data_IF_542680350628
#
_entry.id   IF_542680350628
#
_cell.length_a   1.000
_cell.length_b   1.000
_cell.length_c   1.000
_cell.angle_alpha   90.00
_cell.angle_beta   90.00
_cell.angle_gamma   90.00
#
_symmetry.space_group_name_H-M   'P 1'
#
loop_
_entity.id
_entity.type
_entity.pdbx_description
1 polymer ?
#
# COMPACT_ATOMS: atom_id res chain seq x y z
N UNK A 1 -0.45 -5.84 23.98
CA UNK A 1 -1.59 -5.11 25.08
C UNK A 1 -0.63 -4.98 26.14
N UNK A 2 -0.22 -5.50 27.25
CA UNK A 2 -0.15 -4.92 28.57
C UNK A 2 1.81 -3.91 28.66
N UNK A 3 2.09 -4.53 27.70
CA UNK A 3 4.07 -3.39 27.54
C UNK A 3 3.38 -2.10 27.14
N UNK A 4 2.39 -2.30 25.93
CA UNK A 4 2.39 -0.73 25.36
C UNK A 4 1.57 0.48 26.72
N UNK A 5 0.72 -0.19 27.41
CA UNK A 5 0.18 0.33 27.99
C UNK A 5 0.97 0.82 29.39
N UNK A 6 1.69 -0.08 29.81
CA UNK A 6 3.07 0.28 30.56
C UNK A 6 3.86 1.63 30.18
N UNK A 7 4.56 1.53 28.77
CA UNK A 7 5.40 2.50 28.51
C UNK A 7 4.23 3.76 28.18
N UNK A 8 3.17 3.27 27.35
CA UNK A 8 2.12 5.08 27.47
C UNK A 8 2.30 5.28 28.70
N UNK A 9 1.95 5.33 30.10
CA UNK A 9 1.58 5.74 31.30
C UNK A 9 2.96 6.43 31.72
N UNK A 10 4.31 5.60 31.37
CA UNK A 10 6.05 6.12 31.36
C UNK A 10 5.77 7.63 30.64
N UNK A 11 5.47 7.40 29.39
CA UNK A 11 5.45 8.81 28.56
C UNK A 11 4.75 9.88 29.27
N UNK A 12 3.28 9.49 29.56
CA UNK A 12 2.72 10.77 29.83
C UNK A 12 2.61 10.61 31.12
N UNK A 13 3.42 10.62 32.34
CA UNK A 13 4.06 10.83 33.14
C UNK A 13 5.35 11.56 33.20
N UNK A 14 5.84 11.65 32.45
CA UNK A 14 7.36 11.76 32.11
C UNK A 14 7.52 13.69 32.37
N UNK A 15 8.42 14.09 32.76
CA UNK A 15 8.68 15.52 33.33
C UNK A 15 9.89 16.18 32.77
N UNK A 16 10.71 15.24 32.65
CA UNK A 16 12.23 15.17 31.94
C UNK A 16 12.82 14.87 31.00
N UNK A 17 13.52 15.39 29.83
CA UNK A 17 13.64 14.41 28.78
C UNK A 17 14.98 15.46 28.63
N UNK A 18 16.37 15.34 28.56
CA UNK A 18 17.52 16.03 27.74
C UNK A 18 17.79 17.86 28.14
N UNK A 19 18.60 17.46 29.24
CA UNK A 19 19.28 19.03 29.61
C UNK A 19 17.97 20.11 29.96
N UNK A 20 16.55 20.22 30.10
CA UNK A 20 16.26 20.83 31.46
C UNK A 20 14.53 20.34 31.87
N UNK A 21 14.83 20.08 33.14
CA UNK A 21 13.95 19.77 34.13
C UNK A 21 12.55 20.86 33.60
N UNK A 22 11.22 20.32 33.32
CA UNK A 22 10.57 21.67 33.21
C UNK A 22 9.72 21.29 34.37
N UNK A 23 8.85 22.42 34.84
CA UNK A 23 8.12 23.09 35.72
C UNK A 23 6.71 21.93 35.76
N UNK A 24 6.00 22.06 34.74
CA UNK A 24 5.02 21.47 34.21
C UNK A 24 4.96 20.31 33.36
N UNK A 25 4.41 19.70 33.55
CA UNK A 25 4.24 17.91 32.27
C UNK A 25 3.86 18.20 30.58
N UNK A 26 4.81 17.97 30.29
CA UNK A 26 4.98 17.99 28.55
C UNK A 26 3.74 17.05 27.89
N UNK A 27 2.99 17.54 27.24
CA UNK A 27 2.29 16.13 26.57
C UNK A 27 3.52 15.47 25.27
N UNK A 28 4.32 14.76 25.65
CA UNK A 28 5.10 14.28 24.95
C UNK A 28 4.52 14.04 23.38
N UNK A 29 3.35 13.35 23.36
CA UNK A 29 2.66 13.32 21.73
C UNK A 29 2.51 13.73 20.77
N UNK A 30 2.57 15.61 21.43
CA UNK A 30 2.28 16.24 21.01
C UNK A 30 4.05 17.09 20.55
N UNK A 31 4.39 17.50 21.93
CA UNK A 31 5.70 18.78 21.51
C UNK A 31 6.62 18.01 21.02
N UNK A 32 7.13 16.51 21.34
CA UNK A 32 8.36 15.98 20.64
C UNK A 32 7.59 14.85 19.00
N UNK A 33 6.48 14.96 18.74
CA UNK A 33 5.97 14.70 17.08
C UNK A 33 7.10 14.89 16.22
N UNK A 34 7.24 13.47 15.35
CA UNK A 34 8.42 13.42 14.61
C UNK A 34 9.85 12.93 14.94
N UNK A 35 10.10 13.29 16.39
CA UNK A 35 11.34 13.28 16.86
C UNK A 35 11.39 12.37 18.14
N UNK A 36 10.67 11.00 18.12
CA UNK A 36 10.26 10.36 19.22
C UNK A 36 11.54 9.16 19.05
N UNK A 37 12.06 9.07 18.31
CA UNK A 37 13.27 7.88 18.11
C UNK A 37 14.99 8.76 18.53
N UNK A 38 14.86 9.84 18.66
CA UNK A 38 15.77 10.87 18.94
C UNK A 38 16.02 10.24 20.47
N UNK A 39 14.94 10.50 21.00
CA UNK A 39 14.94 10.65 22.78
C UNK A 39 15.12 8.94 22.96
N UNK A 40 16.11 8.45 23.78
CA UNK A 40 16.16 7.12 24.14
C UNK A 40 14.82 6.56 24.45
N UNK A 41 13.94 7.06 26.24
CA UNK A 41 13.59 6.69 26.55
C UNK A 41 11.85 6.37 25.72
N UNK A 42 11.29 6.96 24.62
CA UNK A 42 10.60 6.87 23.97
C UNK A 42 10.65 5.52 23.04
N UNK A 43 11.69 5.28 22.82
CA UNK A 43 12.44 3.90 21.88
C UNK A 43 11.97 2.68 22.41
N UNK A 44 11.66 2.51 23.46
CA UNK A 44 10.91 1.09 24.16
C UNK A 44 8.84 1.57 23.80
N UNK A 45 8.60 2.16 24.22
CA UNK A 45 7.22 2.90 23.78
C UNK A 45 7.19 2.77 22.29
N UNK A 46 8.01 2.90 21.56
CA UNK A 46 7.73 2.47 19.85
C UNK A 46 7.80 1.51 19.26
N UNK A 47 8.73 0.40 20.11
CA UNK A 47 9.12 -0.63 19.95
C UNK A 47 7.78 -1.66 20.28
N UNK A 48 6.85 -1.26 21.40
CA UNK A 48 6.05 -1.84 21.89
C UNK A 48 4.61 -1.71 21.60
N UNK A 49 4.80 -0.28 20.61
CA UNK A 49 3.77 0.12 19.74
C UNK A 49 3.77 -0.86 18.62
N UNK A 50 5.21 -0.83 18.00
CA UNK A 50 5.08 -1.40 16.65
C UNK A 50 5.16 -3.48 16.99
N UNK A 51 5.48 -3.89 18.18
CA UNK A 51 4.74 -5.26 18.55
C UNK A 51 3.43 -5.31 18.55
N UNK A 52 2.52 -4.36 19.44
CA UNK A 52 1.10 -4.89 19.07
C UNK A 52 0.84 -5.00 17.33
N UNK A 53 1.06 -3.93 16.74
CA UNK A 53 0.87 -3.74 15.65
C UNK A 53 0.95 -5.28 14.50
N UNK A 54 2.36 -5.72 14.63
CA UNK A 54 2.85 -6.73 14.32
C UNK A 54 1.99 -7.98 14.91
N UNK A 55 1.29 -8.10 15.96
CA UNK A 55 0.38 -8.64 16.66
C UNK A 55 -0.98 -8.86 15.95
N UNK A 56 -1.66 -7.45 15.97
CA UNK A 56 -2.80 -7.22 15.34
C UNK A 56 -2.18 -7.92 14.42
N UNK A 57 -1.76 -7.29 13.19
CA UNK A 57 -1.49 -7.91 11.84
C UNK A 57 -1.57 -9.22 11.84
N UNK A 58 -0.65 -10.17 12.03
CA UNK A 58 -0.91 -11.64 12.60
C UNK A 58 -2.51 -12.40 12.70
N UNK A 59 -3.02 -11.98 13.66
CA UNK A 59 -4.42 -11.91 14.01
C UNK A 59 -5.18 -11.68 13.03
N UNK A 60 -5.00 -10.67 12.60
CA UNK A 60 -5.91 -10.11 11.03
C UNK A 60 -5.95 -11.03 10.33
N UNK A 61 -4.78 -11.58 9.63
CA UNK A 61 -4.71 -12.65 8.51
C UNK A 61 -4.95 -14.09 9.24
N UNK A 62 -4.67 -14.50 10.17
CA UNK A 62 -4.84 -15.96 10.57
C UNK A 62 -6.40 -16.18 10.87
N UNK A 63 -7.14 -14.95 11.33
CA UNK A 63 -8.42 -14.86 11.57
C UNK A 63 -9.85 -14.52 10.51
N UNK A 64 -9.02 -13.53 9.58
CA UNK A 64 -9.81 -12.82 8.62
C UNK A 64 -10.35 -11.57 9.00
N UNK A 65 -10.01 -10.99 9.99
CA UNK A 65 -10.59 -10.55 11.08
C UNK A 65 -10.19 -8.50 10.64
N UNK A 66 -11.47 -8.06 9.56
CA UNK A 66 -10.57 -6.50 8.77
C UNK A 66 -10.60 -5.63 10.08
N UNK A 67 -11.66 -5.99 11.27
CA UNK A 67 -11.05 -4.77 12.13
C UNK A 67 -9.78 -4.65 12.72
N UNK A 68 -8.90 -5.80 13.09
CA UNK A 68 -7.45 -5.97 13.09
C UNK A 68 -6.95 -5.13 12.24
N UNK A 69 -7.01 -5.34 11.20
CA UNK A 69 -6.11 -4.75 10.18
C UNK A 69 -6.27 -3.08 10.25
N UNK A 70 -7.21 -2.14 10.66
CA UNK A 70 -7.32 -0.82 10.63
C UNK A 70 -6.69 -0.52 11.77
N UNK A 71 -7.22 -1.41 12.72
CA UNK A 71 -6.41 -1.01 14.15
C UNK A 71 -4.80 -1.30 14.53
N UNK A 72 -4.52 -1.91 13.27
CA UNK A 72 -2.67 -2.31 13.02
C UNK A 72 -2.38 -0.82 12.34
N UNK A 73 -2.97 -0.54 11.77
CA UNK A 73 -2.61 0.27 10.38
C UNK A 73 -2.97 1.69 11.48
N UNK A 74 -3.49 2.11 12.68
CA UNK A 74 -3.93 2.67 13.33
C UNK A 74 -2.29 3.22 13.81
N UNK A 75 -1.96 2.00 14.47
CA UNK A 75 -0.63 1.99 15.36
C UNK A 75 0.80 2.11 13.95
N UNK A 76 0.45 1.89 12.98
CA UNK A 76 1.42 2.18 12.53
C UNK A 76 1.80 3.41 11.81
N UNK A 77 0.81 4.32 11.82
CA UNK A 77 0.28 5.10 11.30
C UNK A 77 0.59 6.52 12.48
N UNK A 78 0.20 6.45 13.31
CA UNK A 78 0.98 6.78 14.83
C UNK A 78 2.30 6.94 15.22
N UNK A 79 2.85 5.69 14.68
CA UNK A 79 4.26 5.35 14.70
C UNK A 79 4.62 6.58 13.89
N UNK A 80 4.35 6.48 12.39
CA UNK A 80 4.81 7.21 11.43
C UNK A 80 4.96 8.75 11.97
N UNK A 81 4.10 9.31 12.57
CA UNK A 81 3.46 10.52 12.99
C UNK A 81 4.61 11.12 14.07
N UNK A 82 4.80 10.06 15.30
CA UNK A 82 5.91 10.32 16.23
C UNK A 82 7.01 9.99 16.05
N UNK A 83 7.49 9.36 14.64
CA UNK A 83 9.13 9.04 14.12
C UNK A 83 9.31 9.22 12.53
N UNK A 84 8.93 10.43 12.54
CA UNK A 84 9.19 11.38 10.82
C UNK A 84 10.08 11.04 9.96
N UNK A 85 11.13 10.40 10.39
CA UNK A 85 12.88 9.71 10.22
C UNK A 85 12.05 8.13 9.52
N UNK A 86 11.53 7.73 10.29
CA UNK A 86 10.92 5.82 10.00
C UNK A 86 11.95 5.13 10.34
N UNK A 87 12.69 5.33 11.67
CA UNK A 87 13.69 4.39 11.59
C UNK A 87 13.13 2.98 12.22
N UNK A 88 11.88 2.59 12.39
CA UNK A 88 11.56 1.24 12.37
C UNK A 88 11.37 0.44 10.88
N UNK A 89 11.10 1.45 9.60
CA UNK A 89 10.66 0.49 8.31
C UNK A 89 9.09 0.72 8.22
N UNK A 90 9.07 1.46 8.56
CA UNK A 90 7.61 1.47 8.50
C UNK A 90 6.57 2.13 7.07
N UNK A 91 8.09 2.46 6.34
CA UNK A 91 6.84 3.47 5.15
C UNK A 91 7.19 2.26 4.14
N UNK A 92 7.70 1.23 3.65
CA UNK A 92 7.74 -0.37 3.25
C UNK A 92 6.58 -0.90 3.09
N UNK A 93 6.04 -0.82 4.43
CA UNK A 93 4.83 -1.65 4.45
C UNK A 93 3.52 -1.25 4.63
N UNK A 94 3.31 0.36 5.23
CA UNK A 94 2.06 0.88 5.31
C UNK A 94 1.48 0.78 4.01
N UNK A 95 2.20 1.13 2.81
CA UNK A 95 1.02 0.94 1.51
C UNK A 95 0.80 -0.33 1.05
N UNK A 96 1.02 -1.30 1.36
CA UNK A 96 -0.02 -2.96 1.64
C UNK A 96 -0.89 -2.61 2.82
N UNK A 97 -0.81 -1.98 4.11
CA UNK A 97 -1.75 -2.15 5.27
C UNK A 97 -2.68 -1.18 4.34
N UNK A 98 -2.64 -0.03 3.81
CA UNK A 98 -3.55 0.72 3.26
C UNK A 98 -4.12 0.11 2.09
N UNK A 99 -3.46 -0.41 1.07
CA UNK A 99 -4.07 -1.83 0.38
C UNK A 99 -5.21 -3.08 0.56
N UNK A 100 -4.75 -3.57 1.91
CA UNK A 100 -5.16 -4.66 2.02
C UNK A 100 -6.99 -4.33 3.10
N UNK A 101 -6.73 -2.56 3.66
CA UNK A 101 -8.28 -2.17 3.88
C UNK A 101 -9.16 -1.43 3.21
N UNK A 102 -8.62 -1.62 1.95
CA UNK A 102 -9.46 -0.91 0.65
C UNK A 102 -9.04 0.46 0.16
N UNK A 103 -8.27 1.21 0.94
CA UNK A 103 -7.50 2.33 0.96
C UNK A 103 -6.57 2.79 0.20
N UNK A 104 -7.21 2.60 -1.23
CA UNK A 104 -6.67 2.51 -2.61
C UNK A 104 -5.58 4.14 -2.72
N UNK A 105 -6.57 4.78 -2.16
CA UNK A 105 -6.48 6.53 -2.34
C UNK A 105 -5.46 6.97 -1.17
N UNK A 106 -5.11 6.91 -0.53
CA UNK A 106 -4.56 6.87 1.20
C UNK A 106 -3.18 6.79 0.58
N UNK A 107 -3.25 4.98 -0.02
CA UNK A 107 -1.69 4.44 -0.41
C UNK A 107 -1.53 5.69 -1.43
N UNK A 108 -1.95 6.00 -2.33
CA UNK A 108 -1.10 6.00 -3.33
C UNK A 108 -0.71 7.55 -2.76
N UNK A 109 -1.27 8.70 -2.61
CA UNK A 109 -0.64 9.67 -1.50
C UNK A 109 0.32 9.53 -0.43
N UNK A 110 0.40 8.58 0.44
CA UNK A 110 1.18 8.04 1.27
C UNK A 110 2.72 7.63 0.25
N UNK A 111 2.60 7.15 -0.47
CA UNK A 111 3.70 6.89 -1.72
C UNK A 111 3.75 7.76 -2.15
N UNK A 112 2.96 9.17 -2.90
CA UNK A 112 3.65 10.27 -3.58
C UNK A 112 4.12 11.30 -2.45
N UNK A 113 3.65 11.08 -0.86
CA UNK A 113 4.58 12.14 0.22
C UNK A 113 5.82 11.36 -0.13
N UNK A 114 6.41 10.23 -0.18
CA UNK A 114 7.47 9.65 0.73
C UNK A 114 8.48 9.77 -0.49
N UNK A 115 8.18 9.78 -2.12
CA UNK A 115 9.14 9.94 -3.20
C UNK A 115 9.15 11.67 -3.13
N UNK A 116 8.03 12.23 -3.50
CA UNK A 116 8.59 13.64 -3.18
C UNK A 116 9.16 14.06 -1.92
N UNK A 117 8.89 13.73 -0.73
CA UNK A 117 10.33 13.65 0.21
C UNK A 117 11.52 13.38 0.00
N UNK A 118 11.59 12.19 -0.64
CA UNK A 118 12.82 11.62 -1.46
C UNK A 118 13.50 12.68 -2.30
N UNK A 119 12.70 12.83 -2.87
CA UNK A 119 13.10 13.89 -3.89
C UNK A 119 13.31 15.53 -4.05
N UNK A 120 13.39 15.83 -2.50
CA UNK A 120 13.16 17.30 -2.17
C UNK A 120 11.94 18.29 -2.87
N UNK A 121 10.95 17.60 -3.48
CA UNK A 121 9.57 18.28 -4.34
C UNK A 121 9.15 19.07 -3.13
N UNK A 122 8.89 20.73 -3.50
CA UNK A 122 7.67 21.45 -2.61
C UNK A 122 6.44 20.36 -2.53
N UNK A 123 5.50 20.78 -0.93
CA UNK A 123 4.15 20.30 -0.93
C UNK A 123 3.58 21.16 -1.61
N UNK A 124 2.99 19.95 -2.28
CA UNK A 124 1.00 20.80 -2.77
C UNK A 124 1.09 20.21 -3.98
N UNK A 125 0.33 19.31 -4.22
CA UNK A 125 -0.45 19.58 -5.77
C UNK A 125 -1.68 18.55 -5.62
N UNK A 126 -2.87 19.06 -6.30
CA UNK A 126 -4.04 17.77 -7.13
C UNK A 126 -3.72 16.33 -6.62
N UNK A 127 -4.36 14.89 -5.93
CA UNK A 127 -4.29 13.97 -5.61
C UNK A 127 -4.34 13.32 -6.73
N UNK A 128 -3.82 13.55 -8.05
CA UNK A 128 -4.63 12.55 -8.93
C UNK A 128 -3.89 11.08 -8.88
N UNK A 129 -4.36 9.98 -8.58
CA UNK A 129 -3.64 8.70 -8.39
C UNK A 129 -3.72 8.02 -9.61
N UNK A 130 -4.23 8.37 -10.44
CA UNK A 130 -4.03 8.12 -12.17
C UNK A 130 -3.22 8.24 -12.82
N UNK A 131 -1.81 9.39 -12.17
CA UNK A 131 -0.59 9.49 -12.63
C UNK A 131 0.59 8.80 -12.17
N UNK A 132 1.11 9.06 -12.82
CA UNK A 132 2.63 8.30 -12.38
C UNK A 132 3.32 8.95 -11.00
N UNK A 133 3.64 8.37 -9.87
CA UNK A 133 4.19 9.13 -9.05
C UNK A 133 5.74 9.19 -9.36
N UNK A 134 6.03 8.30 -10.33
CA UNK A 134 7.82 8.03 -10.33
C UNK A 134 8.40 8.56 -11.94
N UNK A 135 7.33 9.62 -12.37
CA UNK A 135 8.03 10.26 -13.50
C UNK A 135 8.40 11.17 -12.81
N UNK A 136 10.20 11.27 -13.76
CA UNK A 136 11.13 12.02 -13.50
C UNK A 136 12.00 11.78 -11.89
N UNK A 137 11.04 10.42 -11.29
CA UNK A 137 11.78 10.69 -9.60
C UNK A 137 13.37 9.43 -10.41
N UNK A 138 14.68 9.81 -9.55
CA UNK A 138 15.65 8.66 -9.60
C UNK A 138 15.40 7.81 -9.12
N UNK A 139 15.66 6.63 -8.93
CA UNK A 139 15.34 5.46 -8.83
C UNK A 139 16.29 5.29 -7.38
N UNK A 140 16.15 5.30 -5.82
CA UNK A 140 17.06 4.69 -5.03
C UNK A 140 16.74 2.89 -5.96
N UNK A 141 17.60 2.34 -5.72
CA UNK A 141 18.00 0.84 -6.40
C UNK A 141 17.21 -0.09 -5.76
N UNK A 142 16.55 0.45 -4.02
CA UNK A 142 15.89 -0.58 -3.24
C UNK A 142 15.05 0.04 -2.69
N UNK A 143 14.82 1.13 -1.69
CA UNK A 143 13.64 1.74 -1.42
C UNK A 143 12.51 1.78 -2.21
N UNK A 144 12.55 1.66 -3.57
CA UNK A 144 11.46 1.70 -4.42
C UNK A 144 10.94 0.60 -4.63
N UNK A 145 11.25 -0.29 -4.73
CA UNK A 145 10.68 -1.63 -4.64
C UNK A 145 9.30 -1.92 -4.27
N UNK A 146 9.22 -1.32 -3.28
CA UNK A 146 8.23 -1.76 -2.20
C UNK A 146 7.17 -1.02 -2.68
N UNK A 147 7.30 0.57 -3.08
CA UNK A 147 6.24 1.14 -3.92
C UNK A 147 5.77 1.44 -4.92
N UNK A 148 7.17 0.35 -5.67
CA UNK A 148 6.69 0.07 -7.29
C UNK A 148 5.45 -1.09 -7.13
N UNK A 149 5.61 -1.86 -6.21
CA UNK A 149 4.97 -3.38 -6.03
C UNK A 149 3.14 -2.71 -5.60
N UNK A 150 3.59 -1.89 -4.06
CA UNK A 150 2.09 -1.43 -3.70
C UNK A 150 1.50 -0.65 -5.34
N UNK A 151 2.14 0.21 -5.86
CA UNK A 151 1.44 1.45 -7.14
C UNK A 151 1.39 0.28 -8.07
N UNK A 152 1.73 -1.09 -8.25
CA UNK A 152 1.19 -2.12 -9.52
C UNK A 152 -0.01 -2.60 -8.83
N UNK A 153 -0.40 -2.97 -8.02
CA UNK A 153 -1.69 -3.16 -6.77
C UNK A 153 -2.66 -2.18 -7.25
N UNK A 154 -2.14 -0.74 -7.29
CA UNK A 154 -3.39 0.22 -7.27
C UNK A 154 -3.78 0.32 -8.83
N UNK A 155 -2.64 0.23 -9.64
CA UNK A 155 -3.28 0.24 -11.14
C UNK A 155 -3.44 -1.18 -12.01
N UNK A 156 -3.61 -2.42 -11.00
CA UNK A 156 -3.56 -3.34 -11.60
C UNK A 156 -5.90 -3.25 -11.11
N UNK A 157 -5.98 -2.89 -9.76
CA UNK A 157 -7.09 -2.83 -9.72
C UNK A 157 -8.16 -1.80 -10.42
N UNK A 158 -7.23 -0.79 -10.75
CA UNK A 158 -7.66 0.12 -12.07
C UNK A 158 -8.42 -0.50 -13.18
N UNK A 159 -7.63 -1.15 -13.44
CA UNK A 159 -7.79 -1.99 -15.06
C UNK A 159 -8.73 -2.89 -14.79
N UNK A 160 -8.15 -3.74 -13.57
CA UNK A 160 -9.34 -4.89 -13.31
C UNK A 160 -10.90 -4.22 -12.94
N UNK A 161 -11.09 -3.50 -12.42
CA UNK A 161 -12.20 -2.45 -12.33
C UNK A 161 -13.24 -2.37 -13.68
N UNK A 162 -12.10 -1.04 -14.51
CA UNK A 162 -12.92 -1.00 -15.68
C UNK A 162 -12.67 -1.99 -16.58
N UNK A 163 -11.99 -3.59 -16.81
CA UNK A 163 -12.68 -4.63 -17.53
C UNK A 163 -13.82 -5.30 -16.96
N UNK A 164 -14.43 -5.05 -15.64
CA UNK A 164 -15.31 -5.60 -15.16
C UNK A 164 -16.27 -5.19 -15.79
N UNK A 165 -16.21 -3.68 -15.20
CA UNK A 165 -17.85 -2.58 -15.64
C UNK A 165 -17.73 -2.64 -16.95
N UNK A 166 -16.81 -2.58 -18.16
CA UNK A 166 -17.33 -2.79 -19.20
C UNK A 166 -17.56 -3.77 -19.80
N UNK A 167 -17.18 -5.08 -19.25
CA UNK A 167 -17.83 -6.33 -19.59
C UNK A 167 -19.12 -6.12 -18.62
N UNK A 168 -19.46 -5.80 -17.74
CA UNK A 168 -20.96 -6.17 -17.41
C UNK A 168 -21.69 -4.99 -18.10
N UNK A 169 -21.32 -3.65 -18.60
CA UNK A 169 -22.06 -2.94 -19.89
C UNK A 169 -22.46 -3.72 -20.73
N UNK A 170 -21.49 -4.26 -21.56
CA UNK A 170 -21.80 -4.70 -22.65
C UNK A 170 -22.85 -5.59 -22.23
N UNK A 171 -22.94 -6.75 -21.80
CA UNK A 171 -23.60 -7.83 -21.59
C UNK A 171 -24.93 -6.62 -21.08
N UNK A 172 -25.24 -6.21 -20.40
CA UNK A 172 -26.51 -5.65 -20.52
C UNK A 172 -27.05 -5.31 -21.67
N UNK A 173 -26.37 -4.52 -22.05
CA UNK A 173 -26.27 -3.92 -23.82
C UNK A 173 -26.70 -5.05 -24.34
N UNK A 174 -26.38 -6.56 -24.32
CA UNK A 174 -26.95 -7.59 -25.05
C UNK A 174 -28.65 -8.28 -24.76
N UNK A 175 -28.72 -7.99 -23.87
CA UNK A 175 -30.14 -8.08 -22.84
C UNK A 175 -31.60 -7.67 -23.32
N UNK A 176 -32.34 -7.73 -23.27
CA UNK A 176 -33.94 -7.26 -23.99
C UNK A 176 -33.86 -6.10 -23.25
N UNK A 177 -33.95 -5.71 -22.04
CA UNK A 177 -33.76 -4.61 -21.20
C UNK A 177 -32.89 -3.43 -22.06
N UNK A 178 -31.54 -4.06 -22.14
CA UNK A 178 -30.51 -3.33 -22.47
C UNK A 178 -30.95 -2.37 -23.52
N UNK A 179 -31.00 -3.51 -25.03
CA UNK A 179 -31.80 -3.34 -26.10
C UNK A 179 -33.15 -1.87 -26.71
N UNK A 180 -33.58 -2.04 -25.29
CA UNK A 180 -34.75 -0.72 -25.36
C UNK A 180 -34.33 0.57 -24.70
N UNK A 181 -33.08 0.71 -24.03
CA UNK A 181 -32.89 2.10 -23.11
C UNK A 181 -32.50 2.89 -24.54
N UNK A 182 -32.15 2.28 -25.61
CA UNK A 182 -31.31 3.55 -26.56
C UNK A 182 -29.47 3.74 -26.51
N UNK A 183 -29.00 3.82 -27.50
CA UNK A 183 -27.40 3.85 -27.38
C UNK A 183 -26.90 5.15 -26.43
N UNK A 184 -27.80 6.24 -26.45
CA UNK A 184 -26.98 6.97 -26.03
C UNK A 184 -27.58 7.25 -24.21
N UNK A 185 -28.18 6.70 -23.39
CA UNK A 185 -28.57 6.26 -22.77
C UNK A 185 -27.81 5.18 -21.99
N UNK A 186 -27.55 4.14 -22.91
CA UNK A 186 -26.80 3.06 -22.48
C UNK A 186 -24.66 3.83 -22.51
N UNK A 187 -24.94 4.43 -23.33
CA UNK A 187 -23.19 5.63 -23.10
C UNK A 187 -22.91 6.24 -21.97
N UNK A 188 -24.40 7.20 -21.52
CA UNK A 188 -24.25 7.64 -20.46
C UNK A 188 -24.12 6.54 -18.72
N UNK A 189 -24.77 5.46 -19.05
CA UNK A 189 -24.73 4.47 -18.06
C UNK A 189 -23.24 4.14 -17.67
N UNK A 190 -22.41 3.90 -18.79
CA UNK A 190 -21.12 3.49 -18.39
C UNK A 190 -20.12 4.81 -18.50
N UNK A 191 -20.56 5.43 -19.05
CA UNK A 191 -19.53 7.01 -18.61
C UNK A 191 -19.64 7.09 -16.79
N UNK A 192 -20.89 6.57 -16.25
CA UNK A 192 -20.76 6.97 -14.71
C UNK A 192 -20.24 5.92 -14.16
N UNK A 193 -20.44 4.56 -14.95
CA UNK A 193 -19.91 2.89 -14.31
C UNK A 193 -18.44 3.03 -14.27
N UNK A 194 -18.05 3.69 -14.98
CA UNK A 194 -15.93 3.19 -15.31
C UNK A 194 -15.59 4.86 -14.41
N UNK A 195 -15.63 4.90 -13.29
CA UNK A 195 -15.34 5.62 -12.38
C UNK A 195 -14.54 4.79 -11.15
N UNK A 196 -13.33 5.50 -10.36
CA UNK A 196 -13.30 4.74 -9.22
C UNK A 196 -14.09 5.15 -8.14
N UNK A 197 -13.29 4.62 -6.82
CA UNK A 197 -14.67 4.84 -5.46
C UNK A 197 -14.13 6.05 -4.89
N UNK A 198 -13.50 6.88 -5.49
CA UNK A 198 -13.07 8.38 -5.40
C UNK A 198 -13.22 9.49 -6.11
N UNK A 199 -13.89 8.83 -7.35
CA UNK A 199 -14.80 9.40 -8.52
C UNK A 199 -14.03 10.20 -9.70
N UNK A 200 -12.68 9.53 -9.70
CA UNK A 200 -11.49 9.65 -11.21
C UNK A 200 -12.16 8.60 -12.19
N UNK A 201 -12.29 9.15 -13.01
CA UNK A 201 -12.86 8.57 -14.19
C UNK A 201 -11.69 7.30 -15.28
N UNK A 202 -12.17 6.63 -15.40
CA UNK A 202 -11.55 5.69 -16.03
C UNK A 202 -12.30 5.33 -17.41
N UNK A 203 -11.33 6.08 -18.45
CA UNK A 203 -11.46 6.13 -19.53
C UNK A 203 -10.53 5.29 -20.31
N UNK A 204 -10.97 4.46 -21.89
CA UNK A 204 -9.91 3.85 -22.61
C UNK A 204 -8.27 4.52 -22.20
N UNK A 205 -7.96 6.01 -22.56
CA UNK A 205 -7.05 6.19 -22.49
C UNK A 205 -6.41 6.19 -21.36
N UNK A 206 -6.52 6.60 -20.27
CA UNK A 206 -6.45 6.60 -18.63
C UNK A 206 -5.87 4.52 -18.56
N UNK A 207 -6.74 4.44 -19.03
CA UNK A 207 -6.29 2.53 -18.64
C UNK A 207 -5.38 2.11 -19.46
N UNK A 208 -5.31 2.67 -21.06
CA UNK A 208 -3.57 2.41 -21.49
C UNK A 208 -2.44 3.28 -20.88
N UNK A 209 -2.58 3.92 -20.37
CA UNK A 209 -1.62 4.89 -19.30
C UNK A 209 -1.16 4.23 -18.26
N UNK A 210 -2.27 3.51 -17.48
CA UNK A 210 -1.87 2.83 -16.66
C UNK A 210 -1.26 1.36 -17.14
N UNK A 211 -1.36 0.94 -18.28
CA UNK A 211 -0.93 -0.34 -18.28
C UNK A 211 0.26 -0.18 -18.80
N UNK A 212 0.87 1.11 -19.67
CA UNK A 212 1.97 1.39 -19.35
C UNK A 212 2.91 1.49 -18.39
N UNK A 213 2.41 1.98 -17.27
CA UNK A 213 3.20 2.42 -16.02
C UNK A 213 3.53 1.07 -15.62
N UNK A 214 1.79 0.09 -15.76
CA UNK A 214 2.18 -1.24 -15.06
C UNK A 214 3.27 -1.80 -15.66
N UNK A 215 3.91 -1.77 -16.92
CA UNK A 215 4.74 -2.49 -18.07
C UNK A 215 6.21 -2.14 -17.67
N UNK A 216 6.61 -0.89 -17.34
CA UNK A 216 7.39 0.17 -16.76
C UNK A 216 7.90 -0.45 -15.47
N UNK A 217 6.73 -0.83 -14.26
CA UNK A 217 6.92 -1.57 -13.06
C UNK A 217 7.41 -2.65 -12.75
N UNK A 218 7.02 -3.22 -13.74
CA UNK A 218 7.27 -5.02 -13.51
C UNK A 218 8.48 -5.01 -14.27
N UNK A 219 9.38 -4.54 -15.28
CA UNK A 219 10.60 -3.90 -15.89
C UNK A 219 11.18 -3.97 -14.75
N UNK A 220 10.78 -3.16 -14.06
CA UNK A 220 12.63 -2.71 -12.74
C UNK A 220 12.16 -3.20 -11.74
N UNK A 221 10.60 -4.10 -11.43
CA UNK A 221 10.99 -5.19 -10.30
C UNK A 221 11.77 -6.62 -10.85
N UNK A 222 11.60 -6.48 -12.25
CA UNK A 222 11.91 -8.23 -12.71
C UNK A 222 13.65 -7.92 -13.05
N UNK A 223 13.88 -6.64 -13.35
CA UNK A 223 15.60 -6.49 -13.03
C UNK A 223 16.15 -6.47 -12.07
N UNK A 224 15.21 -6.14 -10.96
CA UNK A 224 16.15 -5.88 -9.70
C UNK A 224 15.90 -7.35 -8.55
N UNK A 225 14.95 -7.96 -8.92
CA UNK A 225 14.31 -8.77 -8.25
C UNK A 225 13.81 -9.81 -9.11
N UNK A 226 14.46 -11.09 -10.03
CA UNK A 226 14.30 -11.61 -11.01
C UNK A 226 12.81 -12.78 -10.96
N UNK A 227 12.90 -13.16 -9.24
CA UNK A 227 12.02 -14.09 -8.80
C UNK A 227 10.63 -13.14 -8.40
N UNK A 228 10.67 -12.38 -7.94
CA UNK A 228 9.86 -11.51 -7.60
C UNK A 228 8.45 -11.64 -8.32
N UNK A 229 7.78 -11.71 -9.97
CA UNK A 229 6.98 -11.82 -10.64
C UNK A 229 6.59 -13.05 -10.42
N UNK A 230 7.57 -14.08 -10.51
CA UNK A 230 7.48 -15.57 -10.70
C UNK A 230 6.76 -16.14 -9.42
N UNK A 231 7.09 -15.02 -8.09
CA UNK A 231 6.67 -15.90 -6.60
C UNK A 231 4.94 -15.24 -6.95
N UNK A 232 4.83 -14.32 -7.75
CA UNK A 232 3.20 -13.62 -7.39
C UNK A 232 2.45 -14.53 -7.97
N UNK A 233 2.88 -15.14 -9.55
CA UNK A 233 2.43 -15.98 -10.28
C UNK A 233 2.20 -17.52 -9.43
N UNK A 234 3.45 -17.92 -8.78
CA UNK A 234 2.97 -19.30 -8.29
C UNK A 234 3.71 -19.23 -7.08
N UNK A 235 2.64 -18.48 -6.62
CA UNK A 235 3.50 -18.58 -5.08
C UNK A 235 3.61 -20.03 -3.93
N UNK A 236 3.00 -21.23 -4.82
CA UNK A 236 3.51 -22.47 -4.56
C UNK A 236 4.51 -22.80 -3.31
N UNK A 237 5.57 -22.93 -4.35
CA UNK A 237 7.06 -22.98 -3.57
C UNK A 237 7.30 -21.91 -2.40
N UNK A 238 7.05 -21.13 -2.75
CA UNK A 238 7.34 -20.21 -1.56
C UNK A 238 6.82 -20.48 -0.18
N UNK A 239 5.49 -20.44 -0.59
CA UNK A 239 4.27 -20.80 0.73
C UNK A 239 4.80 -22.11 1.35
N UNK A 240 5.41 -23.14 0.48
CA UNK A 240 5.76 -24.14 1.04
C UNK A 240 7.04 -24.20 2.07
N UNK A 241 7.66 -23.38 1.21
CA UNK A 241 8.64 -22.92 2.45
C UNK A 241 7.67 -22.84 3.92
N UNK A 242 8.93 -22.78 5.47
CA UNK A 242 8.80 -21.89 6.45
C UNK A 242 8.08 -20.54 6.25
N UNK A 243 7.25 -20.30 6.32
CA UNK A 243 7.21 -18.44 6.51
C UNK A 243 8.10 -17.69 7.13
N UNK A 244 9.10 -16.55 6.40
CA UNK A 244 10.13 -15.72 7.61
C UNK A 244 8.81 -15.02 7.98
N UNK A 245 9.45 -14.38 9.42
CA UNK A 245 8.68 -13.67 10.13
C UNK A 245 7.15 -12.94 9.89
N UNK A 246 7.63 -12.69 8.68
CA UNK A 246 6.75 -11.30 7.80
C UNK A 246 6.33 -11.78 6.04
N UNK A 247 5.37 -11.65 5.71
CA UNK A 247 4.85 -11.12 4.71
C UNK A 247 3.61 -12.27 4.07
N UNK A 248 2.21 -11.48 3.39
CA UNK A 248 1.44 -11.73 2.34
C UNK A 248 0.30 -11.50 1.77
N UNK A 249 0.27 -10.87 0.97
CA UNK A 249 -0.94 -9.80 0.40
C UNK A 249 -0.64 -9.88 -1.35
N UNK A 250 -0.37 -10.43 -2.40
CA UNK A 250 -0.37 -9.48 -3.63
C UNK A 250 -1.77 -10.92 -4.60
N UNK A 251 -1.74 -11.92 -4.24
CA UNK A 251 -2.91 -13.13 -4.65
C UNK A 251 -4.41 -12.72 -4.57
N UNK A 252 -4.76 -11.66 -4.22
CA UNK A 252 -6.56 -11.60 -4.16
C UNK A 252 -6.98 -10.27 -5.24
N UNK A 253 -6.00 -10.00 -6.22
CA UNK A 253 -6.33 -9.24 -6.85
C UNK A 253 -6.95 -9.82 -8.14
N UNK A 254 -8.69 -9.92 -8.22
CA UNK A 254 -9.24 -10.67 -9.60
C UNK A 254 -8.31 -9.75 -10.99
N UNK A 255 -7.96 -10.92 -12.15
CA UNK A 255 -7.27 -10.62 -13.56
C UNK A 255 -5.83 -10.52 -12.86
N UNK A 256 -5.04 -10.27 -12.00
CA UNK A 256 -3.94 -10.13 -11.95
C UNK A 256 -3.13 -10.86 -11.84
N UNK A 257 -3.76 -12.21 -12.25
CA UNK A 257 -2.69 -13.64 -12.39
C UNK A 257 -2.48 -13.73 -14.17
N UNK A 258 -4.04 -13.76 -14.79
CA UNK A 258 -3.90 -14.03 -15.84
C UNK A 258 -3.25 -12.85 -16.71
N UNK A 259 -2.63 -11.45 -16.32
CA UNK A 259 -1.60 -10.58 -16.63
C UNK A 259 -0.20 -10.60 -16.53
N UNK A 260 -0.13 -11.30 -15.31
CA UNK A 260 1.33 -11.64 -15.44
C UNK A 260 1.64 -13.06 -15.59
N UNK A 261 0.94 -14.07 -15.73
CA UNK A 261 1.24 -15.05 -16.25
C UNK A 261 1.66 -15.00 -17.62
N UNK A 262 0.83 -13.94 -18.69
CA UNK A 262 1.21 -13.38 -20.21
C UNK A 262 3.03 -13.42 -20.04
N UNK A 263 3.08 -12.88 -18.82
CA UNK A 263 4.53 -12.00 -18.94
C UNK A 263 5.75 -13.21 -18.67
N UNK A 264 5.58 -14.04 -17.55
CA UNK A 264 6.31 -14.80 -16.95
C UNK A 264 5.74 -16.43 -17.21
N UNK A 265 5.04 -16.38 -17.74
CA UNK A 265 4.60 -17.95 -18.58
C UNK A 265 3.46 -18.77 -17.45
N UNK A 266 2.82 -19.82 -17.86
CA UNK A 266 2.05 -20.64 -17.12
C UNK A 266 2.59 -21.09 -15.92
N UNK A 267 3.77 -21.27 -15.68
CA UNK A 267 3.93 -22.35 -14.66
C UNK A 267 5.27 -21.48 -14.29
N UNK A 268 6.00 -20.62 -13.77
CA UNK A 268 7.39 -20.39 -13.89
C UNK A 268 8.03 -20.89 -12.86
N UNK A 269 9.19 -22.00 -13.23
CA UNK A 269 9.82 -22.47 -11.54
C UNK A 269 10.73 -21.33 -11.47
N UNK A 270 11.00 -21.65 -9.81
CA UNK A 270 12.35 -20.30 -9.53
C UNK A 270 13.08 -21.52 -8.62
N UNK A 271 14.05 -21.91 -9.17
CA UNK A 271 15.16 -22.53 -8.50
C UNK A 271 15.44 -21.41 -6.80
N UNK A 272 14.77 -21.76 -5.31
CA UNK A 272 15.84 -20.93 -4.56
C UNK A 272 17.17 -21.44 -4.12
N UNK A 273 17.89 -23.01 -4.94
CA UNK A 273 19.30 -23.12 -4.33
C UNK A 273 19.70 -22.64 -5.50
N UNK A 274 20.04 -21.27 -6.24
CA UNK A 274 21.05 -21.34 -6.72
C UNK A 274 20.72 -19.77 -6.83
N UNK A 275 21.73 -19.37 -5.20
CA UNK A 275 22.30 -18.01 -4.69
C UNK A 275 22.85 -18.17 -3.69
#
# INVERSE_FOLDING_TARGET
MRKLQVEEAKMRACRDFGFRVREEPVDMFVAHTGHFWGIFETRDYCRARLGLATDLSYLAHEYEVKPLLEKMLDHRLELLRLIASDDLGLRYTVPFDLLNVNRDADCYTFIEHWVKKANGSPKGQDVDRLKDVFEGAEYEKYSSLAFLAAMSQIKLRNIAQYESETKQANKFAGTSSGKKIGPDALEHVQHHLLTTADGLKLTAEVIEEQERHLNRYFRIMNENIPTFLKAIVNPGPLMSMSPPDSWGTCTRIPGAHARIERLVGKKPTYDCSMD
#
